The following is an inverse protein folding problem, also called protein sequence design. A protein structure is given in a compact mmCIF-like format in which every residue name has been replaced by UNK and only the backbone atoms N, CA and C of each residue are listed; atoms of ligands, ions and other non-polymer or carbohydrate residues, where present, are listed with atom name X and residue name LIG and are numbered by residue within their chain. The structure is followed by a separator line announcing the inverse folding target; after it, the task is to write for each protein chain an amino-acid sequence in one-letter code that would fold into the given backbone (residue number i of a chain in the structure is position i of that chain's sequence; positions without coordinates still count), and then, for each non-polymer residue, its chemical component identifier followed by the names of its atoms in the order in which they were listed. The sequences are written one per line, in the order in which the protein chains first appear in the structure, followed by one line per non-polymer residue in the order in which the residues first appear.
data_IF_929118581555
#
_entry.id   IF_929118581555
#
_cell.length_a   1.000
_cell.length_b   1.000
_cell.length_c   1.000
_cell.angle_alpha   90.00
_cell.angle_beta   90.00
_cell.angle_gamma   90.00
#
_symmetry.space_group_name_H-M   'P 1'
#
loop_
_entity.id
_entity.type
_entity.pdbx_description
1 polymer ?
#
# COMPACT_ATOMS: atom_id res chain seq x y z
N UNK A 1 10.94 -7.99 1.92
CA UNK A 1 11.36 -9.57 2.08
C UNK A 1 10.34 -9.69 1.23
N UNK A 2 10.61 -10.87 0.50
CA UNK A 2 9.71 -11.97 -0.41
C UNK A 2 10.57 -12.67 -0.66
N UNK A 3 10.88 -14.03 0.37
CA UNK A 3 11.36 -15.18 0.02
C UNK A 3 12.81 -14.95 -0.45
N UNK A 4 12.71 -15.94 -1.87
CA UNK A 4 14.07 -15.76 -2.83
C UNK A 4 14.32 -13.96 -3.40
N UNK A 5 14.16 -13.00 -3.24
CA UNK A 5 14.04 -11.84 -3.83
C UNK A 5 14.25 -10.97 -2.78
N UNK A 6 14.32 -10.97 -1.71
CA UNK A 6 14.64 -10.26 -0.67
C UNK A 6 13.83 -8.61 -0.65
N UNK A 7 14.04 -7.72 -1.13
CA UNK A 7 13.93 -5.78 -0.64
C UNK A 7 13.57 -5.87 -2.25
N UNK A 8 14.21 -6.54 -3.35
CA UNK A 8 14.07 -5.79 -4.64
C UNK A 8 12.66 -5.36 -5.42
N UNK A 9 11.72 -6.54 -4.66
CA UNK A 9 10.52 -5.68 -5.22
C UNK A 9 9.62 -5.68 -3.84
N UNK A 10 8.97 -4.14 -3.98
CA UNK A 10 7.98 -3.78 -3.55
C UNK A 10 6.48 -3.88 -3.49
N UNK A 11 5.73 -4.76 -2.70
CA UNK A 11 4.52 -5.47 -3.14
C UNK A 11 3.50 -4.14 -2.78
N UNK A 12 3.95 -4.10 -1.31
CA UNK A 12 3.21 -3.21 -0.41
C UNK A 12 3.00 -1.68 -1.29
N UNK A 13 1.15 -1.48 -0.95
CA UNK A 13 0.95 -0.09 -1.12
C UNK A 13 1.24 0.78 0.05
N UNK A 14 1.86 0.66 0.88
CA UNK A 14 2.93 1.34 1.64
C UNK A 14 4.58 1.12 1.39
N UNK A 15 5.01 2.59 1.26
CA UNK A 15 6.50 2.48 1.05
C UNK A 15 6.94 2.27 3.04
N UNK A 16 7.96 1.25 3.25
CA UNK A 16 8.67 1.41 4.17
C UNK A 16 10.05 2.16 3.85
N UNK A 17 10.17 2.79 4.78
CA UNK A 17 11.45 3.08 4.88
C UNK A 17 12.24 2.18 6.08
N UNK A 18 13.37 1.40 5.63
CA UNK A 18 14.07 0.59 6.28
C UNK A 18 15.05 0.72 7.31
N UNK A 19 15.74 1.86 7.21
CA UNK A 19 16.41 2.64 8.47
C UNK A 19 15.68 3.22 9.64
N UNK A 20 14.23 3.74 9.11
CA UNK A 20 14.04 4.65 10.13
C UNK A 20 12.40 4.02 10.63
N UNK A 21 12.10 3.16 9.48
CA UNK A 21 10.53 2.33 9.77
C UNK A 21 9.92 3.69 9.80
N UNK A 22 9.97 4.63 8.99
CA UNK A 22 8.70 5.71 8.20
C UNK A 22 7.88 5.05 7.42
N UNK A 23 6.81 5.10 7.66
CA UNK A 23 5.69 4.77 6.44
C UNK A 23 5.23 5.76 5.93
N UNK A 24 5.11 5.82 4.62
CA UNK A 24 4.69 6.44 3.17
C UNK A 24 3.42 5.79 2.69
N UNK A 25 2.13 6.29 2.23
CA UNK A 25 1.33 5.89 1.87
C UNK A 25 1.51 6.30 0.36
N UNK A 26 1.78 5.15 -0.80
CA UNK A 26 1.21 4.99 -2.16
C UNK A 26 0.48 5.69 -2.42
N UNK A 27 0.33 6.21 -3.86
CA UNK A 27 -0.88 5.88 -4.55
C UNK A 27 -1.64 5.09 -4.86
N UNK A 28 -1.57 3.81 -4.74
CA UNK A 28 -1.50 2.71 -4.89
C UNK A 28 -2.91 2.29 -3.53
N UNK A 29 -2.58 3.28 -2.45
CA UNK A 29 -2.86 3.20 -0.99
C UNK A 29 -4.22 4.32 -1.09
N UNK A 30 -3.68 5.33 -1.56
CA UNK A 30 -4.84 6.52 -1.71
C UNK A 30 -6.10 5.58 -2.98
N UNK A 31 -5.56 5.44 -4.02
CA UNK A 31 -6.87 4.46 -4.82
C UNK A 31 -7.44 3.53 -4.32
N UNK A 32 -6.60 2.57 -3.17
CA UNK A 32 -7.31 1.36 -2.57
C UNK A 32 -8.45 2.13 -1.75
N UNK A 33 -8.14 3.25 -0.94
CA UNK A 33 -8.79 4.03 -0.02
C UNK A 33 -10.15 4.44 -0.88
N UNK A 34 -10.24 5.23 -1.83
CA UNK A 34 -10.60 5.75 -2.56
C UNK A 34 -12.09 4.44 -3.29
N UNK A 35 -11.56 3.52 -3.75
CA UNK A 35 -12.26 2.27 -4.62
C UNK A 35 -13.06 1.56 -3.35
N UNK A 36 -12.07 1.40 -2.03
CA UNK A 36 -13.32 0.97 -0.59
C UNK A 36 -14.76 1.83 -0.18
N UNK A 37 -14.24 3.18 -0.22
CA UNK A 37 -15.42 4.18 -0.11
C UNK A 37 -16.42 4.21 -0.94
N UNK A 38 -16.00 4.18 -2.91
CA UNK A 38 -16.76 4.29 -3.46
C UNK A 38 -17.47 2.76 -3.71
N UNK A 39 -17.45 1.44 -3.21
CA UNK A 39 -18.22 0.65 -2.85
C UNK A 39 -18.93 -0.28 -2.01
N UNK A 40 -18.48 0.41 -0.95
CA UNK A 40 -19.05 0.77 0.55
C UNK A 40 -19.85 1.62 0.41
N UNK A 41 -19.88 2.72 -0.41
CA UNK A 41 -20.75 4.03 -0.53
C UNK A 41 -21.92 4.41 -1.05
N UNK A 42 -21.96 2.90 -2.65
CA UNK A 42 -23.16 3.01 -2.73
C UNK A 42 -23.51 1.70 -2.48
N UNK A 43 -24.03 1.65 -1.53
CA UNK A 43 -25.02 1.01 -1.11
C UNK A 43 -25.84 1.99 -0.61
N UNK A 44 -26.67 2.58 -2.16
CA UNK A 44 -28.25 3.20 -2.55
C UNK A 44 -29.35 2.18 -1.82
#
# INVERSE_FOLDING_TARGET
FEWAYGYDKRFGIVRVDYDTQARTLKDSAKWYRDTIRLTRGEER
#
